data_IF_560612933689
#
_entry.id   IF_560612933689
#
_cell.length_a   1.000
_cell.length_b   1.000
_cell.length_c   1.000
_cell.angle_alpha   90.00
_cell.angle_beta   90.00
_cell.angle_gamma   90.00
#
_symmetry.space_group_name_H-M   'P 1'
#
loop_
_entity.id
_entity.type
_entity.pdbx_description
1 polymer ?
#
# COMPACT_ATOMS: atom_id res chain seq x y z
N UNK A 1 -0.60 4.92 -10.11
CA UNK A 1 -0.51 4.95 -8.89
C UNK A 1 -1.72 5.52 -8.13
N UNK A 2 -2.88 4.54 -7.84
CA UNK A 2 -3.74 4.91 -6.83
C UNK A 2 -3.35 5.34 -5.14
N UNK A 3 -3.70 5.44 -4.04
CA UNK A 3 -3.72 6.36 -3.00
C UNK A 3 -5.28 5.64 -2.20
N UNK A 4 -4.70 4.63 -1.53
CA UNK A 4 -6.37 4.00 -0.58
C UNK A 4 -6.23 4.80 0.40
N UNK A 5 -7.04 5.50 0.85
CA UNK A 5 -7.20 6.50 2.41
C UNK A 5 -7.91 5.15 3.66
N UNK A 6 -6.81 4.98 4.80
CA UNK A 6 -7.40 4.23 5.67
C UNK A 6 -8.34 4.93 6.64
N UNK A 7 -9.37 4.36 5.98
CA UNK A 7 -10.92 4.88 6.86
C UNK A 7 -11.10 4.08 8.72
N UNK A 8 -11.60 4.65 9.37
CA UNK A 8 -12.46 4.19 10.60
C UNK A 8 -11.95 4.66 11.77
N UNK A 9 -11.61 6.42 11.53
CA UNK A 9 -10.75 6.92 12.57
C UNK A 9 -11.88 7.56 13.81
N UNK A 10 -12.60 7.64 13.75
CA UNK A 10 -13.82 8.25 14.53
C UNK A 10 -14.05 9.83 14.25
N UNK A 11 -14.20 10.38 12.49
CA UNK A 11 -13.54 11.52 12.76
C UNK A 11 -15.20 12.11 11.91
N UNK A 12 -14.48 13.63 11.80
CA UNK A 12 -15.70 14.82 11.60
C UNK A 12 -15.90 14.22 9.96
N UNK A 13 -17.03 13.80 9.88
CA UNK A 13 -17.73 14.18 8.67
C UNK A 13 -17.41 14.51 7.30
N UNK A 14 -17.02 15.85 7.65
CA UNK A 14 -16.61 16.95 6.93
C UNK A 14 -15.01 16.69 5.77
N UNK A 15 -14.27 15.97 7.41
CA UNK A 15 -12.97 15.38 6.98
C UNK A 15 -12.82 14.47 5.94
N UNK A 16 -14.09 12.92 6.68
CA UNK A 16 -14.36 11.87 5.22
C UNK A 16 -14.60 12.51 4.29
N UNK A 17 -15.46 13.31 4.20
CA UNK A 17 -15.81 13.78 2.84
C UNK A 17 -14.67 14.35 1.76
N UNK A 18 -14.11 15.55 2.43
CA UNK A 18 -12.92 15.93 1.81
C UNK A 18 -11.64 14.71 1.36
N UNK A 19 -11.55 14.26 2.43
CA UNK A 19 -10.46 13.02 1.50
C UNK A 19 -11.15 12.10 0.90
N UNK A 20 -12.40 11.66 1.16
CA UNK A 20 -12.63 10.92 -0.06
C UNK A 20 -13.13 11.37 -1.16
N UNK A 21 -13.33 12.57 -1.62
CA UNK A 21 -13.58 12.56 -2.53
C UNK A 21 -12.16 13.38 -3.77
N UNK A 22 -10.89 13.53 -2.67
CA UNK A 22 -9.78 12.94 -3.57
C UNK A 22 -9.31 12.05 -4.00
N UNK A 23 -9.16 10.93 -3.11
CA UNK A 23 -8.36 9.80 -2.90
C UNK A 23 -9.52 8.55 -4.01
N UNK A 24 -10.81 9.26 -3.70
CA UNK A 24 -11.91 8.11 -4.10
C UNK A 24 -12.16 6.88 -3.62
N UNK A 25 -10.70 5.74 -3.00
CA UNK A 25 -11.00 5.08 -2.52
C UNK A 25 -10.51 4.94 -1.00
N UNK A 26 -11.42 4.14 -0.61
CA UNK A 26 -11.21 4.49 1.06
C UNK A 26 -11.08 2.60 1.62
N UNK A 27 -9.91 2.00 2.82
CA UNK A 27 -9.68 0.95 2.87
C UNK A 27 -10.47 0.85 4.25
N UNK A 28 -11.66 0.22 4.63
CA UNK A 28 -11.93 -0.05 6.05
C UNK A 28 -11.79 -1.64 6.31
N UNK A 29 -11.57 -1.62 7.62
CA UNK A 29 -10.73 -2.87 8.25
C UNK A 29 -11.79 -3.41 8.90
N UNK A 30 -12.14 -4.85 8.98
CA UNK A 30 -12.86 -5.79 9.65
C UNK A 30 -11.99 -5.95 11.55
N UNK A 31 -11.29 -5.30 11.48
CA UNK A 31 -10.94 -5.22 12.89
C UNK A 31 -11.62 -5.05 14.40
N UNK A 32 -12.47 -3.45 13.60
CA UNK A 32 -13.54 -3.01 14.96
C UNK A 32 -14.04 -3.88 15.56
N UNK A 33 -14.84 -4.86 14.94
CA UNK A 33 -15.15 -6.54 15.41
C UNK A 33 -14.70 -7.32 15.69
N UNK A 34 -13.35 -7.57 15.69
CA UNK A 34 -12.56 -8.42 15.93
C UNK A 34 -11.34 -8.47 17.27
N UNK A 35 -11.31 -7.41 17.66
CA UNK A 35 -10.84 -6.83 18.99
C UNK A 35 -11.07 -7.20 20.01
N UNK A 36 -12.54 -7.19 19.66
CA UNK A 36 -13.33 -7.28 20.77
C UNK A 36 -13.30 -8.65 21.74
N UNK A 37 -13.05 -8.80 23.01
CA UNK A 37 -12.69 -10.34 24.09
C UNK A 37 -13.83 -11.42 22.98
N UNK A 38 -15.50 -10.68 23.54
CA UNK A 38 -15.54 -12.09 22.69
C UNK A 38 -16.57 -11.20 21.28
N UNK A 39 -15.86 -11.59 20.47
CA UNK A 39 -15.66 -11.38 18.92
C UNK A 39 -16.62 -12.48 18.31
N UNK A 40 -17.23 -12.41 17.21
CA UNK A 40 -18.08 -12.97 16.44
C UNK A 40 -18.91 -12.57 15.50
N UNK A 41 -19.85 -13.07 14.87
CA UNK A 41 -20.54 -12.82 14.14
C UNK A 41 -21.67 -11.68 14.27
N UNK A 42 -21.73 -11.73 15.36
CA UNK A 42 -22.93 -10.12 15.84
C UNK A 42 -21.84 -8.91 16.03
N UNK A 43 -20.33 -9.45 15.89
CA UNK A 43 -19.43 -8.10 16.28
C UNK A 43 -19.72 -7.64 14.97
N UNK A 44 -18.94 -8.42 14.28
CA UNK A 44 -18.99 -8.32 12.40
C UNK A 44 -19.84 -7.84 11.76
N UNK A 45 -21.22 -8.73 12.01
CA UNK A 45 -22.50 -7.52 11.44
C UNK A 45 -22.39 -6.43 11.80
N UNK A 46 -21.92 -5.92 13.21
CA UNK A 46 -22.18 -4.73 13.24
C UNK A 46 -20.72 -3.75 12.60
N UNK A 47 -19.78 -4.62 12.29
CA UNK A 47 -18.44 -3.60 11.09
C UNK A 47 -18.95 -3.45 9.85
N UNK A 48 -19.66 -4.57 9.37
CA UNK A 48 -20.57 -4.31 8.13
C UNK A 48 -21.28 -3.54 7.79
N UNK A 49 -22.32 -3.45 8.77
CA UNK A 49 -23.04 -2.23 8.77
C UNK A 49 -22.48 -0.58 9.00
N UNK A 50 -21.41 -1.03 9.69
CA UNK A 50 -20.63 0.57 9.44
C UNK A 50 -19.72 0.45 8.36
N UNK A 51 -19.29 -0.46 7.45
CA UNK A 51 -18.79 -0.11 6.37
C UNK A 51 -19.80 0.21 4.95
N UNK A 52 -21.01 -0.61 5.41
CA UNK A 52 -22.05 -0.37 4.32
C UNK A 52 -22.88 1.25 4.44
N UNK A 53 -22.45 2.03 6.20
CA UNK A 53 -22.66 3.36 6.52
C UNK A 53 -21.86 4.48 5.70
N UNK A 54 -20.74 3.86 6.01
CA UNK A 54 -19.44 4.71 5.90
C UNK A 54 -19.66 4.67 3.98
N UNK A 55 -19.58 3.62 3.42
CA UNK A 55 -19.42 3.63 1.75
C UNK A 55 -20.72 4.73 1.04
N UNK A 56 -21.97 4.58 1.63
CA UNK A 56 -23.18 5.20 1.75
C UNK A 56 -22.78 6.49 1.55
N UNK A 57 -22.45 7.16 2.77
CA UNK A 57 -22.32 8.94 3.03
C UNK A 57 -20.81 9.08 2.52
N UNK A 58 -19.62 8.41 2.30
CA UNK A 58 -18.76 8.84 1.30
C UNK A 58 -17.38 8.73 0.20
N UNK A 59 -18.01 7.32 0.13
CA UNK A 59 -17.28 6.90 -1.09
C UNK A 59 -18.69 6.54 -2.18
N UNK A 60 -19.96 6.07 -2.44
CA UNK A 60 -20.88 6.51 -3.51
C UNK A 60 -21.09 7.46 -3.62
N UNK A 61 -21.18 8.74 -2.94
CA UNK A 61 -21.41 10.19 -3.55
C UNK A 61 -20.19 10.68 -4.26
N UNK A 62 -18.99 10.01 -4.35
CA UNK A 62 -17.83 10.77 -5.26
C UNK A 62 -17.68 9.53 -6.54
N UNK A 63 -18.76 8.57 -6.45
CA UNK A 63 -17.96 7.36 -7.49
C UNK A 63 -17.04 6.57 -7.14
N UNK A 64 -16.24 6.84 -5.68
CA UNK A 64 -15.33 6.03 -4.95
C UNK A 64 -15.81 4.29 -4.82
N UNK A 65 -14.61 3.64 -4.18
CA UNK A 65 -14.51 2.45 -4.20
C UNK A 65 -14.06 2.04 -2.85
N UNK A 66 -14.38 0.97 -1.98
CA UNK A 66 -14.56 0.40 -0.48
C UNK A 66 -13.57 -0.69 -0.75
N UNK A 67 -12.72 -0.81 -0.21
CA UNK A 67 -11.41 -1.70 -0.01
C UNK A 67 -11.55 -2.43 1.50
N UNK A 68 -12.00 -3.77 1.56
CA UNK A 68 -11.90 -3.71 2.97
C UNK A 68 -10.72 -4.85 3.52
N UNK A 69 -10.19 -4.67 4.57
CA UNK A 69 -8.79 -5.22 4.93
C UNK A 69 -9.61 -6.08 5.79
N UNK A 70 -8.81 -7.81 5.77
CA UNK A 70 -9.15 -8.96 6.52
C UNK A 70 -9.09 -8.90 8.16
N UNK A 71 -8.37 -7.47 8.99
CA UNK A 71 -8.20 -7.95 10.12
C UNK A 71 -7.07 -8.52 10.46
N UNK A 72 -6.18 -9.41 9.70
CA UNK A 72 -4.92 -10.14 9.93
C UNK A 72 -3.96 -9.55 10.88
N UNK A 73 -4.08 -8.05 10.52
CA UNK A 73 -3.09 -7.22 11.62
C UNK A 73 -3.70 -6.90 13.60
N UNK A 74 -4.45 -7.66 13.67
CA UNK A 74 -4.55 -7.86 15.31
C UNK A 74 -4.33 -9.16 15.29
N UNK A 75 -3.85 -9.84 14.90
CA UNK A 75 -3.16 -11.11 15.09
C UNK A 75 -1.83 -10.80 15.32
N UNK A 76 -0.75 -10.26 14.13
CA UNK A 76 0.16 -9.44 14.83
C UNK A 76 0.35 -8.78 16.07
N UNK A 77 -0.12 -7.82 16.31
CA UNK A 77 -0.07 -7.31 17.46
C UNK A 77 -0.99 -8.22 18.35
N UNK A 78 -1.80 -9.12 18.76
CA UNK A 78 -1.65 -10.15 19.90
C UNK A 78 -3.09 -9.78 20.27
N UNK A 79 -3.79 -9.33 19.42
CA UNK A 79 -5.40 -8.54 20.37
C UNK A 79 -5.90 -9.86 20.19
N UNK A 80 -5.82 -11.10 19.37
CA UNK A 80 -6.32 -12.05 18.58
C UNK A 80 -5.73 -13.42 19.69
N UNK A 81 -5.57 -14.18 20.31
CA UNK A 81 -5.35 -15.08 20.70
C UNK A 81 -5.42 -16.75 19.95
N UNK A 82 -3.99 -17.11 19.85
CA UNK A 82 -4.46 -18.31 18.78
C UNK A 82 -5.40 -19.26 18.75
N UNK A 83 -6.06 -19.31 19.87
CA UNK A 83 -6.43 -20.47 20.20
C UNK A 83 -8.81 -19.67 19.18
N UNK A 84 -8.60 -18.75 18.88
CA UNK A 84 -9.89 -18.36 18.13
C UNK A 84 -9.56 -17.72 17.21
N UNK A 85 -8.16 -18.26 16.32
CA UNK A 85 -7.35 -18.31 14.78
C UNK A 85 -8.70 -18.97 13.75
N UNK A 86 -9.78 -20.12 14.33
CA UNK A 86 -10.20 -20.80 13.51
C UNK A 86 -11.93 -19.84 13.51
N UNK A 87 -12.13 -19.42 14.75
CA UNK A 87 -13.18 -18.15 14.75
C UNK A 87 -12.95 -16.91 14.09
N UNK A 88 -11.60 -16.66 13.71
CA UNK A 88 -11.75 -15.17 12.73
C UNK A 88 -11.93 -15.77 11.66
N UNK A 89 -10.87 -16.89 11.49
CA UNK A 89 -11.40 -17.35 9.37
C UNK A 89 -12.82 -17.38 9.63
N UNK A 90 -13.73 -18.24 10.34
CA UNK A 90 -14.99 -18.41 9.66
C UNK A 90 -16.14 -16.96 9.97
N UNK A 91 -15.97 -16.03 10.88
CA UNK A 91 -15.92 -14.48 10.78
C UNK A 91 -15.85 -14.07 9.41
N UNK A 92 -14.49 -14.26 9.08
CA UNK A 92 -13.82 -13.72 7.84
C UNK A 92 -14.75 -14.18 6.33
N UNK A 93 -14.81 -15.41 6.64
CA UNK A 93 -15.56 -16.21 5.48
C UNK A 93 -16.81 -16.30 5.06
N UNK A 94 -17.79 -15.69 6.08
CA UNK A 94 -19.24 -15.72 6.45
C UNK A 94 -19.19 -13.97 5.55
N UNK A 95 -18.10 -13.49 6.30
CA UNK A 95 -18.50 -11.64 5.36
C UNK A 95 -17.77 -11.49 3.89
N UNK A 96 -17.13 -12.19 3.62
CA UNK A 96 -16.59 -12.56 2.25
C UNK A 96 -17.54 -13.06 1.34
N UNK A 97 -18.42 -14.12 1.48
CA UNK A 97 -19.63 -14.29 1.28
C UNK A 97 -20.70 -13.65 1.16
N UNK A 98 -21.33 -13.00 2.54
CA UNK A 98 -22.46 -12.41 2.72
C UNK A 98 -22.50 -11.24 2.17
N UNK A 99 -21.49 -10.28 2.23
CA UNK A 99 -21.04 -9.04 1.79
C UNK A 99 -20.60 -8.66 0.38
N UNK A 100 -20.23 -9.75 -0.29
CA UNK A 100 -20.04 -9.46 -1.64
C UNK A 100 -19.97 -8.64 -2.44
N UNK A 101 -21.21 -8.16 -2.32
CA UNK A 101 -22.34 -6.88 -3.29
C UNK A 101 -21.32 -5.58 -2.70
N UNK A 102 -21.54 -5.21 -1.40
CA UNK A 102 -20.88 -3.86 -0.86
C UNK A 102 -19.89 -3.80 -0.26
N UNK A 103 -18.52 -4.51 -0.93
CA UNK A 103 -17.50 -4.05 -1.20
C UNK A 103 -17.22 -4.57 -2.51
N UNK A 104 -16.06 -3.67 -3.22
CA UNK A 104 -15.48 -3.25 -4.50
C UNK A 104 -13.98 -3.90 -4.16
N UNK A 105 -13.37 -4.56 -3.18
CA UNK A 105 -12.34 -5.23 -3.11
C UNK A 105 -12.30 -5.89 -1.48
N UNK A 106 -11.16 -6.64 -1.55
CA UNK A 106 -11.29 -7.11 -0.26
C UNK A 106 -9.90 -7.70 -0.18
N UNK A 107 -8.46 -8.12 0.95
CA UNK A 107 -7.59 -8.99 0.68
C UNK A 107 -7.61 -9.87 1.82
N UNK A 108 -7.17 -11.13 1.10
CA UNK A 108 -6.85 -12.13 2.06
C UNK A 108 -6.96 -12.28 3.60
N UNK A 109 -7.48 -12.97 4.12
CA UNK A 109 -6.76 -13.17 5.52
C UNK A 109 -5.41 -13.73 5.79
N UNK A 110 -4.69 -12.71 5.86
CA UNK A 110 -3.06 -13.47 6.25
C UNK A 110 -2.94 -13.66 7.59
N UNK A 111 -2.43 -14.62 8.61
CA UNK A 111 -2.05 -14.80 9.75
C UNK A 111 -0.63 -15.47 9.67
N UNK A 112 0.23 -13.83 9.66
CA UNK A 112 1.81 -13.90 9.46
C UNK A 112 2.43 -14.75 10.59
N UNK A 113 2.74 -13.49 11.92
CA UNK A 113 3.68 -14.05 12.82
C UNK A 113 2.80 -12.78 13.88
N UNK A 114 3.10 -13.63 15.39
CA UNK A 114 2.66 -12.80 16.53
C UNK A 114 3.31 -12.34 17.08
N UNK A 115 3.16 -10.61 17.72
CA UNK A 115 4.63 -10.18 18.38
C UNK A 115 4.41 -10.42 19.86
N UNK A 116 3.06 -11.10 20.52
CA UNK A 116 2.89 -11.14 21.51
C UNK A 116 2.67 -12.99 22.24
N UNK A 117 2.40 -13.67 21.05
CA UNK A 117 2.22 -15.37 21.07
C UNK A 117 3.45 -15.90 20.99
N UNK A 118 4.71 -15.87 20.55
CA UNK A 118 5.87 -16.41 20.65
C UNK A 118 5.83 -18.02 20.24
N UNK A 119 5.23 -18.83 21.07
CA UNK A 119 5.07 -20.09 20.99
C UNK A 119 4.03 -20.59 19.49
N UNK A 120 3.44 -19.78 19.07
CA UNK A 120 2.75 -19.44 17.90
C UNK A 120 3.46 -19.42 16.75
N UNK A 121 4.83 -19.01 16.56
CA UNK A 121 5.57 -18.19 15.13
C UNK A 121 6.25 -19.50 15.47
N UNK A 122 5.97 -20.78 14.91
CA UNK A 122 6.62 -21.71 14.23
C UNK A 122 6.10 -21.70 12.45
N UNK A 123 6.86 -22.63 11.59
CA UNK A 123 6.08 -22.68 10.25
C UNK A 123 5.30 -23.50 10.67
N UNK A 124 4.98 -24.72 11.23
CA UNK A 124 4.03 -25.55 11.10
C UNK A 124 2.30 -24.95 11.59
N UNK A 125 2.91 -24.06 12.74
CA UNK A 125 1.24 -23.50 12.82
C UNK A 125 0.70 -22.25 11.99
N UNK A 126 1.86 -21.36 11.31
CA UNK A 126 1.72 -20.28 10.35
C UNK A 126 1.56 -20.88 9.43
N UNK A 127 2.05 -21.74 8.52
CA UNK A 127 1.26 -22.65 7.44
C UNK A 127 -0.33 -23.24 7.96
N UNK A 128 -0.41 -24.06 8.90
CA UNK A 128 -1.95 -24.70 9.23
C UNK A 128 -3.25 -23.45 8.89
N UNK A 129 -2.73 -22.24 9.99
CA UNK A 129 -3.66 -21.23 10.09
C UNK A 129 -3.78 -20.69 8.39
N UNK A 130 -2.92 -20.46 7.87
CA UNK A 130 -3.12 -19.71 6.60
C UNK A 130 -3.61 -20.62 5.37
N UNK A 131 -3.55 -22.33 5.69
CA UNK A 131 -3.96 -23.37 5.19
C UNK A 131 -5.78 -23.21 5.28
N UNK A 132 -6.12 -22.93 6.49
CA UNK A 132 -7.26 -22.88 6.83
C UNK A 132 -8.25 -21.69 6.53
N UNK A 133 -7.07 -20.97 6.75
CA UNK A 133 -8.15 -19.71 6.10
C UNK A 133 -8.10 -19.00 4.45
N UNK A 134 -6.93 -19.72 3.75
CA UNK A 134 -7.05 -20.10 2.21
C UNK A 134 -7.78 -20.89 1.81
N UNK A 135 -8.00 -22.20 2.06
CA UNK A 135 -8.98 -22.85 1.87
C UNK A 135 -10.59 -22.79 2.44
N UNK A 136 -10.83 -22.14 3.17
CA UNK A 136 -12.16 -21.12 3.26
C UNK A 136 -12.85 -20.46 2.53
N UNK A 137 -11.46 -19.04 1.72
CA UNK A 137 -11.98 -18.28 1.09
C UNK A 137 -11.58 -19.08 -0.45
N UNK A 138 -10.70 -19.56 -0.75
CA UNK A 138 -11.49 -21.10 -1.47
C UNK A 138 -12.48 -21.44 -2.27
N UNK A 139 -12.93 -21.75 -0.82
CA UNK A 139 -14.39 -21.94 -1.05
C UNK A 139 -15.80 -21.61 -1.58
N UNK A 140 -15.38 -20.31 -1.32
CA UNK A 140 -16.18 -19.25 -1.62
C UNK A 140 -15.64 -18.68 -2.77
N UNK A 141 -14.71 -18.68 -3.20
CA UNK A 141 -14.19 -17.74 -4.74
C UNK A 141 -14.59 -19.26 -5.87
N UNK A 142 -14.52 -20.75 -5.23
CA UNK A 142 -15.40 -21.45 -6.67
C UNK A 142 -16.32 -21.15 -6.50
N UNK A 143 -17.64 -20.79 -5.95
CA UNK A 143 -19.05 -20.81 -5.77
C UNK A 143 -19.31 -18.91 -6.30
N UNK A 144 -18.48 -18.18 -6.69
CA UNK A 144 -18.43 -17.21 -6.72
C UNK A 144 -17.40 -16.00 -7.87
N UNK A 145 -18.01 -16.50 -8.90
CA UNK A 145 -16.84 -15.96 -9.95
C UNK A 145 -16.52 -14.19 -9.78
N UNK A 146 -17.76 -13.58 -9.94
CA UNK A 146 -17.33 -12.37 -9.43
C UNK A 146 -16.51 -11.70 -8.16
N UNK A 147 -16.37 -12.33 -7.13
CA UNK A 147 -15.40 -12.56 -6.20
C UNK A 147 -13.86 -12.73 -6.56
N UNK A 148 -14.00 -13.23 -7.50
CA UNK A 148 -12.13 -13.66 -8.27
C UNK A 148 -11.55 -11.95 -8.81
N UNK A 149 -12.92 -11.04 -9.07
CA UNK A 149 -12.36 -9.94 -9.81
C UNK A 149 -11.85 -8.82 -8.39
N UNK A 150 -12.32 -9.19 -7.28
CA UNK A 150 -12.26 -8.58 -6.31
C UNK A 150 -10.99 -8.91 -5.13
N UNK A 151 -11.26 -10.18 -4.91
CA UNK A 151 -9.96 -10.57 -4.12
C UNK A 151 -8.57 -10.11 -4.53
N UNK A 152 -8.00 -9.66 -3.57
CA UNK A 152 -6.63 -9.66 -3.62
C UNK A 152 -6.01 -10.36 -2.54
N UNK A 153 -4.78 -11.57 -2.93
CA UNK A 153 -4.17 -12.39 -2.63
C UNK A 153 -2.53 -11.69 -1.97
N UNK A 154 -2.83 -11.39 -0.29
CA UNK A 154 -1.76 -11.07 0.05
C UNK A 154 0.20 -11.72 0.56
N UNK A 155 1.09 -11.29 -0.38
CA UNK A 155 2.01 -11.75 -0.42
C UNK A 155 3.01 -11.44 0.62
N UNK A 156 3.89 -12.23 1.28
CA UNK A 156 4.57 -12.02 2.73
C UNK A 156 5.75 -12.49 2.24
N UNK A 157 6.96 -11.85 2.49
CA UNK A 157 7.96 -12.34 2.55
C UNK A 157 9.56 -11.86 3.09
N UNK A 158 8.93 -11.22 4.35
CA UNK A 158 10.47 -11.00 5.40
C UNK A 158 11.32 -11.14 5.78
N UNK A 159 10.77 -12.43 5.63
CA UNK A 159 11.41 -14.07 6.10
C UNK A 159 11.65 -15.16 5.11
N UNK A 160 12.66 -15.86 4.77
CA UNK A 160 12.67 -16.83 3.68
C UNK A 160 11.11 -18.00 4.34
N UNK A 161 11.41 -18.57 5.47
CA UNK A 161 9.94 -19.25 5.87
C UNK A 161 8.56 -18.54 5.69
N UNK A 162 8.49 -17.21 5.40
CA UNK A 162 7.28 -16.94 5.11
C UNK A 162 6.99 -17.14 4.02
N UNK A 163 8.40 -16.65 3.29
CA UNK A 163 8.12 -16.60 1.72
C UNK A 163 7.90 -17.77 0.90
N UNK A 164 8.32 -18.76 1.77
CA UNK A 164 8.03 -20.44 1.54
C UNK A 164 6.90 -20.38 1.62
N UNK A 165 6.45 -20.55 2.71
CA UNK A 165 5.32 -20.82 3.26
C UNK A 165 3.87 -20.06 2.31
N UNK A 166 4.20 -19.14 1.52
CA UNK A 166 3.06 -18.56 0.76
C UNK A 166 3.36 -18.65 -0.39
N UNK A 167 4.16 -18.94 -1.13
CA UNK A 167 4.73 -19.45 -1.88
C UNK A 167 3.60 -21.25 -2.54
N UNK A 168 3.96 -21.77 -1.25
CA UNK A 168 3.34 -23.20 -0.99
C UNK A 168 2.13 -23.22 -0.96
N UNK A 169 1.87 -22.25 -0.53
CA UNK A 169 0.05 -22.07 -0.21
C UNK A 169 -0.44 -21.93 -1.57
N UNK A 170 0.02 -20.66 -2.34
CA UNK A 170 -0.28 -20.66 -3.23
C UNK A 170 -1.11 -21.76 -4.48
N UNK A 171 0.55 -22.09 -4.62
CA UNK A 171 0.74 -23.80 -5.26
C UNK A 171 -0.21 -24.55 -5.40
N UNK A 172 -0.25 -25.13 -3.98
CA UNK A 172 -0.25 -26.49 -3.64
C UNK A 172 -2.03 -25.98 -3.75
N UNK A 173 -2.90 -24.80 -3.23
CA UNK A 173 -3.89 -24.96 -3.20
C UNK A 173 -4.84 -24.14 -4.45
N UNK A 174 -3.93 -24.40 -5.55
CA UNK A 174 -4.04 -24.07 -6.92
C UNK A 174 -4.73 -22.09 -7.08
N UNK A 175 -4.19 -21.05 -6.24
CA UNK A 175 -4.61 -20.24 -6.20
C UNK A 175 -4.43 -19.41 -7.69
N UNK A 176 -3.55 -19.28 -8.30
CA UNK A 176 -3.41 -18.51 -10.02
C UNK A 176 -4.61 -19.11 -10.58
N UNK A 177 -5.56 -20.32 -10.05
CA UNK A 177 -7.04 -20.28 -11.00
C UNK A 177 -8.12 -19.29 -10.77
N UNK A 178 -8.37 -18.42 -9.02
CA UNK A 178 -9.14 -17.73 -8.53
C UNK A 178 -8.26 -16.04 -8.57
N UNK A 179 -7.06 -16.13 -8.46
CA UNK A 179 -6.13 -14.98 -7.85
C UNK A 179 -5.74 -14.18 -9.31
N UNK A 180 -6.70 -12.34 -9.70
CA UNK A 180 -6.04 -11.81 -10.01
C UNK A 180 -5.34 -10.43 -10.03
N UNK A 181 -5.75 -10.32 -8.69
CA UNK A 181 -4.86 -9.12 -7.94
C UNK A 181 -4.63 -9.80 -6.89
N UNK A 182 -3.31 -8.95 -6.51
CA UNK A 182 -2.49 -9.53 -5.50
C UNK A 182 -1.45 -7.76 -4.47
N UNK A 183 -1.52 -8.36 -3.22
CA UNK A 183 -1.07 -7.46 -2.29
C UNK A 183 -0.10 -7.74 -2.17
N UNK A 184 0.98 -6.81 -1.32
CA UNK A 184 2.29 -7.57 -1.08
C UNK A 184 2.06 -6.77 0.09
N UNK A 185 2.05 -7.53 1.78
CA UNK A 185 2.35 -7.30 3.31
C UNK A 185 3.84 -7.52 3.49
N UNK A 186 3.72 -7.30 4.61
CA UNK A 186 5.12 -7.40 5.81
C UNK A 186 5.93 -5.88 5.85
N UNK A 187 5.25 -4.79 4.84
CA UNK A 187 6.41 -3.54 5.11
C UNK A 187 6.18 -2.88 6.31
N UNK A 188 4.56 -2.89 7.00
CA UNK A 188 4.91 -2.12 8.42
C UNK A 188 6.23 -2.04 9.20
N UNK A 189 6.39 -1.48 9.60
CA UNK A 189 7.61 -1.11 10.80
C UNK A 189 8.62 -1.98 10.11
N UNK A 190 8.92 -2.15 8.68
CA UNK A 190 9.99 -3.14 8.39
C UNK A 190 11.27 -2.38 8.77
N UNK A 191 11.21 -1.55 7.48
CA UNK A 191 12.27 -0.43 7.41
C UNK A 191 12.84 -0.22 8.67
N UNK A 192 12.21 0.13 10.21
CA UNK A 192 12.98 0.84 11.31
C UNK A 192 13.33 -0.78 12.60
N UNK A 193 12.62 -1.54 11.92
CA UNK A 193 13.33 -3.23 12.29
C UNK A 193 14.58 -3.83 11.83
N UNK A 194 14.70 -3.27 10.53
CA UNK A 194 16.35 -3.60 9.77
C UNK A 194 17.10 -2.57 9.14
N UNK A 195 16.73 -1.19 9.18
CA UNK A 195 17.61 -0.33 9.13
C UNK A 195 18.04 -0.33 7.62
N UNK A 196 17.28 -0.98 7.12
CA UNK A 196 17.62 -0.51 5.72
C UNK A 196 17.53 0.63 5.13
N UNK A 197 18.11 0.74 4.09
CA UNK A 197 17.82 2.08 3.22
C UNK A 197 17.83 1.93 1.57
N UNK A 198 16.69 1.14 1.81
CA UNK A 198 16.36 0.91 0.01
C UNK A 198 14.65 0.65 0.31
N UNK A 199 14.01 0.66 -0.55
CA UNK A 199 12.75 0.09 -1.12
C UNK A 199 12.40 -1.66 -1.13
N UNK A 200 12.25 -2.01 0.40
CA UNK A 200 11.98 -4.12 0.61
C UNK A 200 10.94 -4.91 -0.93
N UNK A 201 9.98 -4.19 -1.06
CA UNK A 201 9.27 -4.82 -1.82
C UNK A 201 9.51 -4.81 -3.53
N UNK A 202 10.74 -4.37 -4.21
CA UNK A 202 11.21 -4.48 -5.64
C UNK A 202 11.24 -5.76 -6.14
N UNK A 203 11.45 -7.18 -4.99
CA UNK A 203 12.14 -8.04 -5.23
C UNK A 203 10.56 -9.12 -5.37
N UNK A 204 9.50 -8.96 -4.82
CA UNK A 204 8.17 -9.37 -4.72
C UNK A 204 7.28 -9.15 -5.40
N UNK A 205 7.47 -7.22 -5.83
CA UNK A 205 7.18 -7.08 -7.53
C UNK A 205 7.06 -7.64 -8.94
N UNK A 206 8.63 -8.03 -8.68
CA UNK A 206 8.64 -8.75 -9.84
C UNK A 206 8.14 -9.94 -10.01
N UNK A 207 8.33 -11.08 -8.63
CA UNK A 207 8.36 -12.09 -8.46
C UNK A 207 6.75 -12.32 -9.19
N UNK A 208 6.31 -11.08 -8.49
CA UNK A 208 4.28 -11.11 -8.43
C UNK A 208 3.87 -11.17 -10.24
N UNK A 209 4.71 -10.27 -10.78
CA UNK A 209 4.69 -9.99 -12.57
C UNK A 209 4.64 -10.83 -13.01
N UNK A 210 5.91 -12.21 -12.70
CA UNK A 210 6.18 -13.07 -13.29
C UNK A 210 5.07 -14.31 -13.11
N UNK A 211 4.67 -14.71 -12.16
CA UNK A 211 3.70 -15.65 -11.74
C UNK A 211 2.36 -14.75 -12.29
N UNK A 212 2.10 -13.32 -12.38
CA UNK A 212 0.93 -13.54 -13.28
C UNK A 212 1.22 -13.60 -14.70
N UNK A 213 1.93 -13.38 -15.75
CA UNK A 213 2.32 -13.74 -16.34
C UNK A 213 2.54 -15.19 -17.05
N UNK A 214 2.71 -15.67 -16.39
CA UNK A 214 2.88 -17.66 -16.67
C UNK A 214 1.41 -17.92 -16.01
N UNK A 215 0.64 -17.39 -15.59
CA UNK A 215 -0.68 -17.83 -14.81
C UNK A 215 -1.60 -17.46 -16.16
N UNK A 216 -3.16 -18.25 -15.91
CA UNK A 216 -4.23 -18.35 -16.50
C UNK A 216 -4.80 -16.78 -16.80
N UNK A 217 -4.39 -15.59 -16.11
CA UNK A 217 -5.07 -14.57 -16.46
C UNK A 217 -4.00 -13.52 -16.76
N UNK A 218 -2.83 -14.26 -17.42
CA UNK A 218 -1.32 -12.95 -17.94
C UNK A 218 -2.47 -12.05 -19.42
N UNK A 219 -3.44 -13.02 -20.04
CA UNK A 219 -4.30 -11.20 -20.90
C UNK A 219 -4.72 -10.68 -19.78
N UNK A 220 -5.40 -10.64 -18.73
CA UNK A 220 -5.96 -9.30 -17.59
C UNK A 220 -4.88 -8.65 -17.33
N UNK A 221 -4.87 -7.24 -17.17
CA UNK A 221 -4.38 -6.67 -16.08
C UNK A 221 -3.98 -6.98 -15.18
N UNK A 222 -2.27 -6.29 -14.68
CA UNK A 222 -1.88 -6.66 -13.58
C UNK A 222 -2.55 -6.09 -12.72
N UNK A 223 -2.53 -6.11 -11.06
CA UNK A 223 -3.19 -4.96 -9.77
C UNK A 223 -2.46 -5.73 -8.75
N UNK A 224 -1.11 -4.47 -8.54
CA UNK A 224 -0.56 -4.97 -7.25
C UNK A 224 -1.07 -4.12 -6.21
N UNK A 225 -1.43 -4.16 -5.06
CA UNK A 225 -1.38 -3.27 -4.05
C UNK A 225 -0.74 -3.38 -2.84
N UNK A 226 0.47 -2.01 -2.60
CA UNK A 226 1.41 -2.27 -1.29
C UNK A 226 1.06 -1.71 0.00
N UNK A 227 0.75 -2.79 0.85
CA UNK A 227 0.14 -2.37 2.36
C UNK A 227 0.97 -1.63 3.43
N UNK A 228 0.55 -0.86 3.91
CA UNK A 228 0.88 0.27 4.40
C UNK A 228 2.50 0.84 4.30
N UNK A 229 2.06 1.70 3.01
CA UNK A 229 3.54 2.75 2.62
C UNK A 229 3.71 3.82 3.60
N UNK A 230 4.77 4.05 3.79
CA UNK A 230 4.97 5.04 4.55
C UNK A 230 5.87 6.43 4.20
N UNK A 231 7.07 5.74 3.09
CA UNK A 231 8.10 7.30 2.61
C UNK A 231 7.94 7.06 1.18
N UNK A 232 8.10 8.42 1.28
CA UNK A 232 8.23 8.88 -0.26
C UNK A 232 8.89 8.30 -1.23
N UNK A 233 10.52 8.20 -0.65
CA UNK A 233 11.00 7.32 -1.57
C UNK A 233 10.26 5.57 -2.28
N UNK A 234 9.58 5.02 -1.16
CA UNK A 234 8.88 4.00 -1.85
C UNK A 234 8.14 4.42 -2.78
N UNK A 235 7.11 4.92 -2.67
CA UNK A 235 5.91 5.95 -3.37
C UNK A 235 6.43 5.94 -5.06
N UNK A 236 7.63 6.94 -4.61
CA UNK A 236 8.47 7.29 -6.11
C UNK A 236 8.17 5.68 -7.06
N UNK A 237 9.09 4.84 -5.58
CA UNK A 237 9.49 3.33 -6.80
C UNK A 237 8.26 2.86 -7.10
N UNK A 238 7.21 2.65 -6.72
CA UNK A 238 5.58 2.26 -7.14
C UNK A 238 5.64 2.77 -8.57
N UNK A 239 5.75 4.27 -8.33
CA UNK A 239 5.53 4.89 -9.86
C UNK A 239 6.54 3.97 -10.65
N UNK A 240 7.64 4.13 -10.45
CA UNK A 240 8.70 3.43 -11.06
C UNK A 240 8.42 2.48 -11.58
N UNK A 241 8.20 1.28 -10.93
CA UNK A 241 7.81 -0.19 -11.44
C UNK A 241 6.64 -0.17 -11.92
N UNK A 242 5.22 0.39 -11.64
CA UNK A 242 4.10 0.50 -12.48
C UNK A 242 4.71 1.08 -14.11
N UNK A 243 5.16 2.22 -14.20
CA UNK A 243 5.34 2.67 -15.58
C UNK A 243 6.51 1.20 -16.14
N UNK A 244 7.49 0.74 -15.69
CA UNK A 244 8.10 -0.08 -16.41
C UNK A 244 7.57 -1.39 -16.36
N UNK A 245 6.73 -1.88 -15.91
CA UNK A 245 6.25 -2.91 -16.00
C UNK A 245 5.03 -2.70 -16.93
N UNK A 246 4.10 -1.43 -17.08
CA UNK A 246 3.60 -1.53 -18.27
C UNK A 246 4.73 -1.84 -19.60
N UNK A 247 5.92 -1.04 -19.57
CA UNK A 247 6.72 -0.96 -20.76
C UNK A 247 7.07 -2.62 -21.26
N UNK A 248 6.81 -3.52 -20.03
CA UNK A 248 7.07 -4.79 -20.45
C UNK A 248 6.04 -5.55 -21.38
N UNK A 249 4.62 -5.22 -20.69
CA UNK A 249 3.48 -5.50 -21.41
C UNK A 249 3.27 -4.80 -22.50
N UNK A 250 3.67 -4.04 -22.96
CA UNK A 250 3.93 -3.43 -24.52
C UNK A 250 2.85 -2.91 -24.96
N UNK A 251 1.78 -2.60 -23.91
CA UNK A 251 0.21 -2.16 -24.07
C UNK A 251 -1.26 -3.06 -24.00
N UNK A 252 0.15 -4.66 -24.30
CA UNK A 252 -0.93 -5.78 -24.53
C UNK A 252 -2.20 -6.17 -23.17
N UNK A 253 -1.68 -5.56 -22.03
CA UNK A 253 -2.47 -5.32 -20.39
C UNK A 253 -2.09 -3.74 -20.21
N UNK A 254 -3.45 -3.59 -18.93
CA UNK A 254 -2.56 -2.30 -18.48
C UNK A 254 -2.10 -3.24 -16.86
N UNK A 255 -1.10 -1.78 -16.08
CA UNK A 255 -0.66 -2.40 -14.79
C UNK A 255 -1.29 -0.83 -14.07
N UNK A 256 -1.79 -1.44 -12.80
CA UNK A 256 -2.57 -0.58 -12.35
C UNK A 256 -1.66 -1.43 -10.92
N UNK A 257 -0.88 -0.31 -9.89
CA UNK A 257 -0.69 0.06 -8.57
C UNK A 257 -1.53 1.02 -7.55
N UNK A 258 -1.33 0.10 -6.54
CA UNK A 258 -2.04 1.30 -5.65
C UNK A 258 -1.01 1.03 -4.30
N UNK A 259 -1.43 1.99 -3.15
CA UNK A 259 -0.97 1.63 -1.74
C UNK A 259 -1.49 2.26 -0.86
N UNK A 260 -1.80 1.62 0.47
CA UNK A 260 -2.38 2.92 1.31
C UNK A 260 -1.76 3.18 2.52
N UNK A 261 -1.90 4.20 3.27
CA UNK A 261 -1.07 5.04 4.10
C UNK A 261 -1.97 5.23 5.21
N UNK A 262 -1.71 5.56 6.34
CA UNK A 262 -2.36 6.42 7.56
C UNK A 262 -1.07 7.50 7.55
N UNK A 263 -0.18 7.37 6.92
CA UNK A 263 1.18 8.52 7.45
C UNK A 263 1.17 9.92 6.88
N UNK A 264 -0.29 10.58 6.43
CA UNK A 264 -0.38 11.57 5.69
C UNK A 264 -1.29 12.36 7.07
N UNK A 265 -2.26 11.49 7.77
CA UNK A 265 -2.95 11.78 8.57
C UNK A 265 -1.82 12.06 9.78
N UNK A 266 -1.36 10.95 10.27
CA UNK A 266 -0.48 11.07 11.82
C UNK A 266 0.59 12.36 12.16
N UNK A 267 1.22 12.75 10.57
CA UNK A 267 1.75 13.50 10.31
C UNK A 267 1.22 15.06 10.71
N UNK A 268 0.41 15.08 10.29
CA UNK A 268 -0.05 16.45 10.44
C UNK A 268 -0.40 16.71 12.22
N UNK A 269 -1.04 15.69 13.07
CA UNK A 269 -1.12 15.63 14.14
C UNK A 269 0.22 15.90 14.89
N UNK A 270 1.55 15.07 14.40
CA UNK A 270 2.38 15.28 15.22
C UNK A 270 3.31 16.18 14.92
N UNK A 271 3.10 16.70 13.57
CA UNK A 271 3.99 17.79 13.37
C UNK A 271 3.46 18.90 12.57
N UNK A 272 3.86 20.55 13.06
CA UNK A 272 3.70 21.34 12.83
C UNK A 272 4.20 22.31 11.12
N UNK A 273 5.21 21.69 10.82
CA UNK A 273 5.66 21.84 9.70
C UNK A 273 5.69 21.28 8.57
N UNK A 274 4.88 20.79 8.51
CA UNK A 274 4.12 19.71 7.15
C UNK A 274 4.30 20.46 5.86
N UNK A 275 4.99 20.64 5.00
CA UNK A 275 5.47 20.90 3.44
C UNK A 275 3.62 20.87 2.57
N UNK A 276 3.41 21.75 1.84
CA UNK A 276 2.66 21.53 1.22
C UNK A 276 3.27 21.59 -0.24
N UNK A 277 2.43 20.44 -1.20
CA UNK A 277 3.48 20.18 -2.46
C UNK A 277 2.09 20.24 -3.44
N UNK A 278 2.28 21.17 -4.54
CA UNK A 278 1.07 21.39 -5.52
C UNK A 278 1.67 21.29 -7.04
N UNK A 279 1.10 20.34 -7.98
CA UNK A 279 1.47 20.11 -9.19
C UNK A 279 0.42 20.40 -10.31
N UNK A 280 0.82 21.15 -10.75
CA UNK A 280 0.15 21.93 -12.15
C UNK A 280 0.51 21.94 -13.41
N UNK A 281 0.51 20.59 -13.70
CA UNK A 281 0.82 19.99 -15.41
C UNK A 281 2.65 19.96 -15.07
N UNK A 282 2.89 20.78 -15.83
CA UNK A 282 4.22 20.70 -15.64
C UNK A 282 5.47 21.37 -14.71
N UNK A 283 4.33 22.25 -14.10
CA UNK A 283 4.45 23.12 -13.31
C UNK A 283 4.53 22.45 -11.21
N UNK A 284 5.79 22.75 -10.64
CA UNK A 284 5.86 21.81 -9.58
C UNK A 284 5.85 23.00 -8.23
N UNK A 285 5.12 23.23 -7.50
CA UNK A 285 5.52 24.19 -6.12
C UNK A 285 5.67 23.47 -4.84
N UNK A 286 6.56 24.25 -4.09
CA UNK A 286 6.49 23.78 -2.17
C UNK A 286 6.44 24.89 -1.95
N UNK A 287 5.14 24.83 -0.55
CA UNK A 287 5.16 25.75 -0.33
C UNK A 287 5.71 25.20 1.32
N UNK A 288 6.76 26.06 2.43
CA UNK A 288 6.91 25.47 3.44
C UNK A 288 6.66 25.02 4.67
N UNK A 289 5.05 25.38 4.29
CA UNK A 289 4.15 24.85 5.36
C UNK A 289 2.79 24.64 4.98
N UNK A 290 2.11 23.65 5.41
CA UNK A 290 0.59 23.94 5.00
C UNK A 290 -0.17 24.94 5.34
N UNK A 291 0.15 25.85 6.30
CA UNK A 291 -0.23 27.16 6.70
C UNK A 291 -0.49 28.07 5.72
N UNK A 292 0.68 27.70 5.15
CA UNK A 292 1.10 28.92 3.87
C UNK A 292 0.15 28.42 1.86
N UNK A 293 -1.08 27.61 2.25
CA UNK A 293 -1.74 26.69 1.25
C UNK A 293 -1.88 28.74 0.93
N UNK A 294 -2.14 28.37 -0.42
CA UNK A 294 -3.37 29.37 -1.34
C UNK A 294 -4.75 28.73 -1.24
N UNK A 295 -5.55 29.99 -1.23
CA UNK A 295 -7.18 30.05 -0.84
C UNK A 295 -7.87 29.54 -1.46
N UNK A 296 -7.82 28.91 -2.46
CA UNK A 296 -8.08 28.54 -4.14
C UNK A 296 -8.34 27.09 -3.98
N UNK A 297 -6.49 26.48 -3.50
CA UNK A 297 -6.82 25.24 -2.67
C UNK A 297 -7.20 24.66 -1.88
N UNK A 298 -7.45 25.47 -0.76
CA UNK A 298 -7.98 25.36 0.88
C UNK A 298 -9.48 25.03 0.76
N UNK A 299 -10.22 25.64 -0.39
CA UNK A 299 -12.00 25.82 -1.12
C UNK A 299 -11.91 24.95 -1.47
N UNK A 300 -10.95 24.27 -2.76
CA UNK A 300 -11.21 22.93 -3.44
C UNK A 300 -11.26 21.76 -2.46
N UNK A 301 -9.96 21.91 -1.99
CA UNK A 301 -9.66 20.57 -0.79
C UNK A 301 -11.38 20.63 0.50
N UNK A 302 -11.92 21.72 0.83
CA UNK A 302 -12.89 21.86 1.93
C UNK A 302 -14.33 21.09 1.42
N UNK A 303 -14.95 20.51 2.06
CA UNK A 303 -16.05 19.66 1.59
C UNK A 303 -17.37 20.29 1.34
N UNK A 304 -17.45 21.51 1.89
CA UNK A 304 -18.11 23.23 1.48
C UNK A 304 -17.94 24.42 2.65
N UNK A 305 -18.62 25.15 2.60
CA UNK A 305 -18.02 26.50 3.20
C UNK A 305 -17.66 26.43 4.44
N UNK A 306 -18.43 25.70 5.02
CA UNK A 306 -18.91 25.68 6.37
C UNK A 306 -17.40 25.08 7.24
N UNK A 307 -16.68 23.82 6.53
CA UNK A 307 -15.41 23.27 6.64
C UNK A 307 -14.30 24.49 6.11
N UNK A 308 -14.69 25.13 4.81
CA UNK A 308 -13.61 26.00 4.62
C UNK A 308 -13.30 27.12 6.25
N UNK A 309 -14.07 27.78 6.61
CA UNK A 309 -14.03 28.65 7.49
C UNK A 309 -13.67 27.94 9.02
N UNK A 310 -13.90 26.71 9.00
CA UNK A 310 -12.96 25.74 9.99
C UNK A 310 -11.59 25.22 9.60
N UNK A 311 -11.24 25.02 8.66
CA UNK A 311 -9.43 25.07 7.95
C UNK A 311 -9.30 26.39 8.54
N UNK A 312 -9.59 27.88 7.95
CA UNK A 312 -8.89 29.10 8.04
C UNK A 312 -8.78 29.24 9.61
N UNK A 313 -9.86 29.17 10.26
CA UNK A 313 -10.14 29.15 11.84
C UNK A 313 -9.00 28.24 12.55
N UNK A 314 -8.49 27.21 11.99
CA UNK A 314 -7.84 26.23 12.60
C UNK A 314 -5.66 26.73 11.97
N UNK A 315 -6.11 26.90 10.92
CA UNK A 315 -4.78 27.78 10.23
C UNK A 315 -4.72 29.10 11.46
N UNK A 316 -5.46 29.89 11.70
CA UNK A 316 -5.10 31.12 12.29
C UNK A 316 -4.63 30.83 14.10
N UNK A 317 -5.49 29.99 14.49
CA UNK A 317 -5.05 29.19 15.51
C UNK A 317 -3.29 28.61 15.73
N UNK A 318 -2.93 27.97 14.53
CA UNK A 318 -1.77 27.31 15.02
C UNK A 318 -0.81 28.50 14.61
N UNK A 319 -1.11 29.83 13.67
CA UNK A 319 -0.09 30.78 13.72
C UNK A 319 -0.08 31.59 14.84
N UNK A 320 -0.88 31.62 15.73
CA UNK A 320 -0.97 31.87 16.64
C UNK A 320 -0.46 31.18 18.08
N UNK A 321 -0.20 29.93 17.72
CA UNK A 321 0.61 29.38 18.69
C UNK A 321 -0.63 28.86 19.76
N UNK A 322 -2.04 28.58 19.46
CA UNK A 322 -2.91 28.23 20.26
C UNK A 322 -3.45 26.84 19.70
N UNK A 323 -3.75 26.03 20.85
CA UNK A 323 -4.34 24.18 20.51
C UNK A 323 -5.25 24.57 20.01
N UNK A 324 -5.24 23.64 18.62
CA UNK A 324 -6.53 23.11 17.59
C UNK A 324 -7.66 22.56 18.29
N UNK A 325 -8.29 22.89 18.00
CA UNK A 325 -9.88 22.18 18.39
C UNK A 325 -10.41 20.61 17.60
N UNK A 326 -9.62 20.92 16.44
CA UNK A 326 -9.28 19.55 15.60
C UNK A 326 -7.77 19.43 15.57
N UNK A 327 -7.69 18.62 15.99
CA UNK A 327 -5.79 17.90 15.89
C UNK A 327 -5.68 17.34 14.11
N UNK A 328 -6.86 17.01 13.30
CA UNK A 328 -7.15 16.08 12.22
C UNK A 328 -7.04 17.66 11.24
N UNK A 329 -7.56 18.36 11.32
CA UNK A 329 -8.24 19.48 10.40
C UNK A 329 -7.01 19.89 9.17
N UNK A 330 -6.20 19.51 9.35
CA UNK A 330 -4.89 19.62 8.14
C UNK A 330 -4.90 18.37 7.33
N UNK A 331 -5.89 16.91 7.58
CA UNK A 331 -5.44 15.68 7.08
C UNK A 331 -5.63 16.02 5.90
N UNK A 332 -6.95 16.41 5.49
CA UNK A 332 -7.27 16.63 4.08
C UNK A 332 -6.86 17.23 3.32
N UNK A 333 -5.47 18.65 3.78
CA UNK A 333 -4.78 19.19 3.14
C UNK A 333 -3.16 18.52 2.62
N UNK A 334 -2.88 17.97 3.97
CA UNK A 334 -2.13 16.93 3.63
C UNK A 334 -2.22 15.70 2.51
N UNK A 335 -3.42 14.95 2.77
CA UNK A 335 -3.69 14.11 1.87
C UNK A 335 -3.72 14.83 0.51
N UNK A 336 -4.08 15.71 0.00
CA UNK A 336 -3.98 16.74 -1.25
C UNK A 336 -2.52 16.57 -1.55
N UNK A 337 -1.52 16.86 -0.72
CA UNK A 337 -0.04 17.39 -0.71
C UNK A 337 0.57 16.17 -1.48
N UNK A 338 0.18 14.75 -0.31
CA UNK A 338 0.70 13.81 -0.67
C UNK A 338 0.36 13.02 -2.19
N UNK A 339 -0.68 13.40 -2.78
CA UNK A 339 -1.25 12.84 -3.89
C UNK A 339 -0.51 13.52 -5.18
N UNK A 340 -0.63 15.30 -5.05
CA UNK A 340 0.06 15.91 -5.74
C UNK A 340 1.86 15.40 -5.95
N UNK A 341 2.40 15.09 -4.75
CA UNK A 341 3.74 15.03 -4.52
C UNK A 341 4.08 13.06 -5.74
N UNK A 342 2.82 12.59 -5.18
CA UNK A 342 2.97 11.44 -6.37
C UNK A 342 2.61 11.53 -8.32
N UNK A 343 2.05 12.54 -8.56
CA UNK A 343 1.76 13.14 -9.38
C UNK A 343 3.33 13.65 -10.08
N UNK A 344 3.51 14.27 -9.28
CA UNK A 344 4.98 14.99 -9.37
C UNK A 344 6.04 13.84 -9.67
N UNK A 345 6.34 12.62 -8.94
CA UNK A 345 7.28 11.40 -9.09
C UNK A 345 6.67 10.85 -10.96
N UNK A 346 5.50 10.71 -10.84
CA UNK A 346 4.96 10.22 -12.29
C UNK A 346 6.05 11.04 -13.41
N UNK A 347 5.64 12.52 -13.24
CA UNK A 347 6.28 13.10 -14.32
C UNK A 347 7.82 13.72 -14.39
N UNK A 348 8.10 13.47 -13.45
CA UNK A 348 9.68 13.31 -13.23
C UNK A 348 10.41 12.10 -13.49
N UNK A 349 9.72 10.89 -13.14
CA UNK A 349 10.20 9.57 -14.15
C UNK A 349 9.71 9.61 -15.42
N UNK A 350 9.22 10.10 -16.12
CA UNK A 350 8.99 11.02 -17.62
C UNK A 350 9.90 11.23 -18.54
N UNK A 351 9.98 12.66 -17.25
CA UNK A 351 10.53 13.97 -18.47
C UNK A 351 11.98 13.59 -18.31
N UNK A 352 12.58 12.45 -17.29
CA UNK A 352 14.01 12.29 -17.46
C UNK A 352 14.66 11.06 -17.98
N UNK A 353 12.99 9.95 -18.27
CA UNK A 353 13.23 8.68 -19.31
C UNK A 353 13.81 7.67 -18.48
N UNK A 354 13.05 7.86 -16.76
CA UNK A 354 14.00 7.07 -15.88
C UNK A 354 13.90 5.40 -16.53
N UNK A 355 13.05 5.16 -16.79
CA UNK A 355 13.04 3.54 -17.50
C UNK A 355 13.92 3.05 -18.73
N UNK A 356 13.81 4.21 -19.59
CA UNK A 356 15.23 4.09 -20.99
C UNK A 356 16.65 3.94 -20.30
N UNK A 357 16.81 4.95 -19.11
CA UNK A 357 18.02 4.95 -18.00
C UNK A 357 18.44 3.77 -17.78
N UNK A 358 17.55 3.10 -16.68
CA UNK A 358 17.77 1.70 -16.51
C UNK A 358 17.85 0.64 -17.57
N UNK A 359 17.28 0.65 -18.89
CA UNK A 359 17.52 -0.27 -19.88
C UNK A 359 19.24 0.21 -20.76
N UNK A 360 19.27 1.34 -20.59
CA UNK A 360 20.57 2.00 -21.31
C UNK A 360 21.59 1.47 -20.17
N UNK A 361 21.72 0.96 -18.78
CA UNK A 361 22.61 1.05 -18.00
C UNK A 361 23.13 -0.77 -18.40
N UNK A 362 24.60 -0.46 -18.30
CA UNK A 362 25.41 -1.95 -18.63
C UNK A 362 25.94 -2.16 -17.13
N UNK A 363 25.82 -1.54 -16.24
CA UNK A 363 25.96 -2.00 -14.80
C UNK A 363 25.38 -1.29 -14.08
N UNK A 364 25.27 -1.46 -12.08
CA UNK A 364 24.69 -0.37 -11.60
C UNK A 364 25.41 0.62 -11.51
N UNK A 365 26.99 0.54 -11.37
CA UNK A 365 28.19 1.82 -11.37
C UNK A 365 27.22 2.79 -12.02
N UNK A 366 27.43 2.74 -13.82
CA UNK A 366 26.72 3.18 -14.77
C UNK A 366 25.82 3.70 -14.57
N UNK A 367 24.44 2.75 -14.30
CA UNK A 367 23.24 3.41 -13.68
C UNK A 367 23.47 4.84 -12.94
N UNK A 368 24.28 4.41 -11.67
CA UNK A 368 24.14 5.33 -10.16
C UNK A 368 24.93 6.52 -10.97
N UNK A 369 25.76 6.44 -11.98
CA UNK A 369 26.25 8.03 -12.46
C UNK A 369 25.21 8.89 -13.32
N UNK A 370 24.67 8.22 -14.05
CA UNK A 370 23.39 8.57 -14.74
C UNK A 370 22.42 9.26 -13.86
N UNK A 371 22.41 8.58 -12.94
CA UNK A 371 21.17 9.13 -11.51
C UNK A 371 21.60 10.35 -10.62
N UNK A 372 22.53 9.96 -10.68
CA UNK A 372 23.63 11.20 -9.87
C UNK A 372 23.31 12.84 -10.80
N UNK A 373 23.70 12.78 -12.00
CA UNK A 373 23.54 13.91 -13.27
C UNK A 373 21.74 14.41 -13.14
N UNK A 374 20.98 13.49 -12.91
CA UNK A 374 19.56 13.68 -12.95
C UNK A 374 19.13 14.09 -11.82
N UNK A 375 19.43 13.54 -10.58
CA UNK A 375 18.75 14.28 -9.28
C UNK A 375 19.85 16.27 -9.08
N UNK A 376 21.10 15.49 -9.73
CA UNK A 376 21.46 16.67 -9.47
C UNK A 376 20.96 18.28 -10.55
N UNK A 377 20.28 18.13 -11.60
CA UNK A 377 19.44 18.72 -12.48
C UNK A 377 18.16 18.73 -11.71
N UNK A 378 17.48 17.79 -10.92
CA UNK A 378 16.50 17.90 -10.25
C UNK A 378 16.54 19.02 -9.38
N UNK A 379 17.59 18.65 -8.35
CA UNK A 379 17.46 19.47 -7.26
C UNK A 379 17.72 21.08 -7.21
N UNK A 380 18.46 21.50 -9.24
CA UNK A 380 18.39 22.55 -9.38
C UNK A 380 16.68 23.33 -10.30
N UNK A 381 16.17 22.50 -10.85
CA UNK A 381 14.84 22.64 -11.36
C UNK A 381 13.59 23.12 -9.97
N UNK A 382 14.06 21.56 -8.98
CA UNK A 382 13.16 21.64 -8.02
C UNK A 382 13.60 21.56 -6.56
N UNK A 383 13.99 22.63 -6.09
CA UNK A 383 14.93 22.85 -5.03
C UNK A 383 14.28 22.32 -4.18
N UNK A 384 14.64 21.26 -3.02
CA UNK A 384 13.71 21.05 -1.77
C UNK A 384 12.61 19.65 -2.07
N UNK A 385 12.59 19.51 -3.41
CA UNK A 385 12.10 18.22 -3.67
C UNK A 385 12.03 16.88 -3.20
N UNK A 386 13.72 16.63 -3.65
CA UNK A 386 13.93 15.13 -3.24
C UNK A 386 14.84 15.99 -1.72
N UNK A 387 14.83 15.19 -0.54
CA UNK A 387 15.84 15.41 0.25
C UNK A 387 16.78 14.36 -0.04
N UNK A 388 18.10 14.83 0.31
CA UNK A 388 19.06 14.11 0.26
C UNK A 388 19.55 12.31 0.96
N UNK A 389 18.51 12.43 1.50
CA UNK A 389 18.55 10.51 2.12
C UNK A 389 17.48 10.00 1.21
N UNK A 390 16.50 10.84 0.78
CA UNK A 390 15.25 10.37 -0.24
C UNK A 390 16.28 9.97 -1.97
N UNK A 391 17.03 10.78 -2.58
CA UNK A 391 17.85 10.63 -3.29
C UNK A 391 18.93 9.52 -3.49
N UNK A 392 19.11 9.19 -2.12
CA UNK A 392 20.23 8.09 -1.97
C UNK A 392 19.36 6.64 -1.81
N UNK A 393 18.38 6.37 -1.32
CA UNK A 393 17.26 5.60 -0.79
C UNK A 393 16.86 5.45 -2.26
N UNK A 394 16.26 6.06 -2.99
CA UNK A 394 15.69 6.12 -4.66
C UNK A 394 16.99 5.49 -5.31
N UNK A 395 18.28 5.90 -5.19
CA UNK A 395 19.19 5.35 -5.97
C UNK A 395 19.40 4.02 -6.15
N UNK A 396 19.35 3.81 -4.41
CA UNK A 396 20.15 2.60 -4.02
C UNK A 396 18.96 1.41 -4.28
N UNK A 397 17.80 2.08 -4.55
CA UNK A 397 16.77 0.72 -4.87
C UNK A 397 16.98 0.70 -6.44
N UNK A 398 17.13 1.78 -7.36
CA UNK A 398 17.45 1.84 -8.64
C UNK A 398 18.22 0.90 -9.10
N UNK A 399 18.92 1.11 -8.43
CA UNK A 399 20.75 -0.05 -8.29
C UNK A 399 19.85 -1.25 -8.12
N UNK A 400 19.10 -1.51 -6.96
CA UNK A 400 18.99 -3.10 -6.66
C UNK A 400 17.59 -3.60 -8.21
N UNK A 401 16.22 -2.62 -8.29
CA UNK A 401 15.90 -2.83 -9.50
C UNK A 401 16.74 -3.23 -10.93
N UNK A 402 17.70 -2.45 -11.55
CA UNK A 402 18.44 -2.89 -12.31
C UNK A 402 18.74 -4.45 -12.57
N UNK A 403 19.32 -4.64 -11.35
CA UNK A 403 19.60 -6.77 -11.00
C UNK A 403 17.96 -7.05 -11.92
N UNK A 404 17.17 -7.17 -11.37
CA UNK A 404 16.06 -7.74 -11.48
C UNK A 404 14.90 -7.44 -12.65
N UNK A 405 15.73 -6.25 -13.44
CA UNK A 405 15.23 -5.66 -14.69
C UNK A 405 15.86 -6.80 -15.29
N UNK A 406 17.42 -6.72 -15.45
CA UNK A 406 18.20 -7.46 -16.08
C UNK A 406 17.87 -8.95 -16.47
N UNK A 407 17.70 -9.91 -15.00
CA UNK A 407 17.20 -10.87 -14.60
C UNK A 407 15.64 -10.92 -15.89
N UNK A 408 14.78 -10.15 -15.91
CA UNK A 408 13.31 -10.08 -16.42
C UNK A 408 14.03 -10.30 -17.83
N UNK A 409 14.31 -9.42 -18.49
CA UNK A 409 14.86 -9.11 -19.89
C UNK A 409 15.73 -10.37 -20.62
N UNK A 410 16.95 -10.51 -19.55
CA UNK A 410 17.95 -11.35 -20.16
C UNK A 410 17.49 -13.33 -20.09
N UNK A 411 17.30 -13.77 -18.76
CA UNK A 411 17.10 -15.14 -18.54
C UNK A 411 15.79 -15.08 -17.98
N UNK A 412 14.94 -14.53 -17.29
CA UNK A 412 13.21 -14.40 -16.81
C UNK A 412 13.32 -16.37 -17.11
N UNK A 413 13.61 -17.01 -15.89
CA UNK A 413 13.88 -18.42 -15.32
C UNK A 413 13.32 -18.34 -13.75
N UNK A 414 12.70 -19.50 -13.60
CA UNK A 414 11.93 -20.02 -12.38
C UNK A 414 13.15 -20.06 -11.17
N UNK A 415 14.09 -20.75 -11.32
CA UNK A 415 15.39 -21.57 -10.60
C UNK A 415 15.92 -19.99 -10.17
N UNK A 416 16.25 -19.08 -11.19
CA UNK A 416 16.73 -17.46 -10.63
C UNK A 416 16.10 -17.13 -10.04
N UNK A 417 14.83 -16.81 -10.48
CA UNK A 417 13.44 -15.88 -9.40
C UNK A 417 14.04 -16.41 -8.28
N UNK A 418 13.90 -17.64 -7.91
CA UNK A 418 14.05 -18.00 -6.54
C UNK A 418 15.27 -17.82 -5.82
N UNK A 419 16.28 -17.61 -6.52
CA UNK A 419 17.68 -16.74 -5.98
C UNK A 419 17.55 -15.77 -5.63
N UNK A 420 16.88 -14.79 -6.43
CA UNK A 420 17.12 -13.76 -6.71
C UNK A 420 16.29 -13.01 -5.36
N UNK A 421 15.14 -14.02 -5.10
CA UNK A 421 14.27 -13.71 -4.03
C UNK A 421 14.80 -13.77 -2.65
N UNK A 422 15.28 -14.85 -2.30
CA UNK A 422 16.79 -15.44 -1.47
C UNK A 422 17.70 -14.27 -0.70
N UNK A 423 17.79 -14.04 -1.98
CA UNK A 423 18.82 -12.50 -1.95
C UNK A 423 18.15 -11.25 -1.21
N UNK A 424 17.26 -11.32 -2.15
CA UNK A 424 16.22 -9.98 -1.49
C UNK A 424 15.92 -10.10 0.04
N UNK A 425 15.62 -11.30 0.36
CA UNK A 425 14.87 -11.71 1.99
C UNK A 425 16.29 -11.32 2.56
N UNK A 426 17.24 -12.36 2.57
CA UNK A 426 19.20 -11.91 3.19
C UNK A 426 19.39 -10.69 3.27
N UNK A 427 19.30 -9.58 1.76
CA UNK A 427 19.64 -8.08 2.19
C UNK A 427 18.54 -7.72 2.97
N UNK A 428 17.17 -8.18 3.09
CA UNK A 428 16.25 -7.39 4.01
C UNK A 428 16.81 -7.16 5.91
N UNK A 429 17.25 -8.79 5.98
CA UNK A 429 17.95 -8.64 7.41
C UNK A 429 16.86 -8.96 8.48
N UNK A 430 15.92 -9.24 8.18
CA UNK A 430 14.75 -9.15 9.52
C UNK A 430 14.92 -9.54 10.64
N UNK A 431 15.14 -9.15 12.07
CA UNK A 431 16.15 -10.31 13.06
C UNK A 431 14.90 -11.13 13.61
N UNK A 432 13.69 -11.21 13.38
CA UNK A 432 12.91 -12.74 13.68
C UNK A 432 12.95 -13.63 12.90
N UNK A 433 13.35 -14.94 13.34
CA UNK A 433 12.86 -16.20 12.37
C UNK A 433 11.49 -16.88 13.36
N UNK A 434 11.21 -17.30 12.25
CA UNK A 434 10.15 -18.59 12.66
C UNK A 434 10.87 -20.31 12.99
N UNK A 435 10.25 -20.59 14.18
CA UNK A 435 11.11 -21.72 14.71
C UNK A 435 10.78 -23.04 13.94
#
# INVERSE_FOLDING_TARGET
MGYIYVAGGGTDVAMEQAITRQTKFALYSLIGGLRQQDFGLDTLEKVACDIREFARLFTVPVGGKIVTDSGGYSFIKGDIPPSKILMLVDCYTVYLESELEEYDRIFSLDIPFSLKYESFNTVAKILQANTDSLCASRSVLERHEALQNKFFFVWHFKMQEQFAIWKHLYAELGMEKFVRNHAIGGMVGLKEATNISFTPFTGMSYYILYRHMQGPHAGDGLKIHYLGVYAPSDRFHIVFLEKLFRGYFGGAADVQTSYDSINPIHTVRMNADVPLYVAQGADFQIYPSLLDAPQDILRGIAADDSHYQVLLSEMDRRRNGVRLQNAAAFSPLNVFSNLQLDEFFGMVIDQYDLIGELGKATSPTNLKGRLTRIFKDIAQKYPKAFSPHMEKTITITLERTWFWHKWFVDRRDEATLEEYMVRTIKDIGFPCHLK
#
